data_IF_798656943344
#
_entry.id   IF_798656943344
#
_cell.length_a   1.000
_cell.length_b   1.000
_cell.length_c   1.000
_cell.angle_alpha   90.00
_cell.angle_beta   90.00
_cell.angle_gamma   90.00
#
_symmetry.space_group_name_H-M   'P 1'
#
loop_
_entity.id
_entity.type
_entity.pdbx_description
1 polymer ?
#
# COMPACT_ATOMS: atom_id res chain seq x y z
N UNK A 1 -12.12 -8.83 -13.93
CA UNK A 1 -11.48 -9.90 -14.68
C UNK A 1 -9.69 -9.75 -14.59
N UNK A 2 -9.39 -10.83 -13.92
CA UNK A 2 -7.66 -10.29 -13.45
C UNK A 2 -7.16 -10.82 -14.87
N UNK A 3 -6.47 -9.64 -15.52
CA UNK A 3 -5.33 -9.15 -16.53
C UNK A 3 -3.77 -9.83 -16.26
N UNK A 4 -3.23 -10.60 -17.05
CA UNK A 4 -1.63 -11.08 -16.87
C UNK A 4 -1.42 -9.63 -17.50
N UNK A 5 0.17 -9.32 -17.21
CA UNK A 5 0.97 -8.02 -18.14
C UNK A 5 1.51 -9.44 -18.38
N UNK A 6 1.71 -9.09 -20.11
CA UNK A 6 2.50 -9.49 -20.75
C UNK A 6 3.27 -8.82 -22.07
N UNK A 7 4.67 -8.92 -21.96
CA UNK A 7 5.48 -8.17 -22.45
C UNK A 7 5.55 -8.48 -24.17
N UNK A 8 5.22 -7.59 -24.91
CA UNK A 8 5.19 -7.62 -26.28
C UNK A 8 6.71 -8.01 -26.94
N UNK A 9 7.71 -8.33 -26.52
CA UNK A 9 9.13 -8.34 -27.90
C UNK A 9 8.64 -8.17 -28.74
N UNK A 10 9.10 -6.87 -29.20
CA UNK A 10 9.10 -6.05 -30.64
C UNK A 10 10.02 -7.34 -31.29
N UNK A 11 9.39 -7.82 -33.18
CA UNK A 11 9.63 -8.69 -33.42
C UNK A 11 10.20 -8.33 -34.61
N UNK A 12 10.35 -6.87 -35.06
CA UNK A 12 11.29 -6.57 -36.36
C UNK A 12 11.14 -4.98 -36.42
N UNK A 13 11.27 -4.35 -35.35
CA UNK A 13 11.65 -2.98 -35.21
C UNK A 13 12.75 -2.44 -34.90
N UNK A 14 13.95 -2.35 -36.17
CA UNK A 14 15.26 -1.53 -35.56
C UNK A 14 15.82 -0.22 -34.85
N UNK A 15 14.75 -0.13 -33.80
CA UNK A 15 14.27 0.64 -33.16
C UNK A 15 14.58 -0.16 -31.96
N UNK A 16 16.15 -0.09 -32.01
CA UNK A 16 16.52 -1.07 -29.97
C UNK A 16 16.12 0.12 -28.28
N UNK A 17 15.52 1.60 -28.81
CA UNK A 17 15.25 2.06 -28.01
C UNK A 17 13.92 2.41 -27.72
N UNK A 18 13.29 1.92 -28.15
CA UNK A 18 11.51 2.01 -27.96
C UNK A 18 11.09 0.83 -26.47
N UNK A 19 10.78 1.60 -25.38
CA UNK A 19 10.08 0.88 -24.72
C UNK A 19 9.16 -0.20 -25.03
N UNK A 20 9.36 -1.75 -23.82
CA UNK A 20 8.70 -2.57 -24.78
C UNK A 20 7.16 -2.13 -24.41
N UNK A 21 6.09 -3.06 -25.38
CA UNK A 21 4.76 -2.76 -25.21
C UNK A 21 4.80 -3.62 -24.17
N UNK A 22 3.14 -3.06 -23.28
CA UNK A 22 2.75 -3.77 -21.95
C UNK A 22 1.60 -4.34 -22.51
N UNK A 23 1.17 -5.41 -23.05
CA UNK A 23 -0.36 -5.94 -22.39
C UNK A 23 -0.56 -6.30 -22.31
N UNK A 24 -1.93 -6.55 -21.44
CA UNK A 24 -2.82 -6.71 -20.59
C UNK A 24 -3.72 -8.10 -21.46
N UNK A 25 -3.46 -9.48 -21.17
CA UNK A 25 -4.22 -10.70 -21.37
C UNK A 25 -5.02 -11.31 -20.35
N UNK A 26 -6.09 -11.83 -20.91
CA UNK A 26 -6.93 -13.16 -20.18
C UNK A 26 -5.84 -14.36 -20.39
N UNK A 27 -5.62 -15.23 -19.61
CA UNK A 27 -5.18 -16.09 -20.06
C UNK A 27 -6.25 -16.78 -19.00
N UNK A 28 -6.87 -17.69 -19.37
CA UNK A 28 -7.73 -18.67 -18.64
C UNK A 28 -7.14 -19.39 -17.70
N UNK A 29 -7.48 -20.90 -16.80
CA UNK A 29 -6.66 -21.03 -15.72
C UNK A 29 -6.19 -20.70 -14.66
N UNK A 30 -5.26 -19.62 -15.27
CA UNK A 30 -4.24 -18.64 -14.51
C UNK A 30 -5.03 -17.32 -13.57
N UNK A 31 -6.37 -17.33 -14.40
CA UNK A 31 -6.75 -16.58 -13.53
C UNK A 31 -7.72 -16.38 -12.56
N UNK A 32 -7.61 -17.99 -12.15
CA UNK A 32 -7.96 -18.40 -10.76
C UNK A 32 -6.92 -18.27 -10.02
N UNK A 33 -5.57 -18.40 -10.07
CA UNK A 33 -4.48 -18.58 -9.46
C UNK A 33 -4.70 -17.31 -8.52
N UNK A 34 -4.53 -16.68 -7.18
CA UNK A 34 -5.07 -15.98 -6.42
C UNK A 34 -3.24 -15.25 -6.00
N UNK A 35 -3.80 -14.29 -5.14
CA UNK A 35 -2.94 -12.95 -4.73
C UNK A 35 -2.28 -13.26 -3.70
N UNK A 36 -1.00 -13.67 -3.29
CA UNK A 36 -0.43 -13.40 -1.67
C UNK A 36 0.75 -12.31 -1.54
N UNK A 37 0.87 -11.89 -0.92
CA UNK A 37 1.48 -10.71 -0.24
C UNK A 37 3.25 -11.55 -0.18
N UNK A 38 2.86 -13.35 0.29
CA UNK A 38 4.09 -14.06 0.38
C UNK A 38 4.11 -15.14 -0.80
N UNK A 39 4.09 -14.50 -1.93
CA UNK A 39 3.93 -15.75 -3.72
C UNK A 39 4.82 -16.36 -3.06
N UNK A 40 4.31 -18.36 -3.60
CA UNK A 40 5.03 -19.13 -3.38
C UNK A 40 5.03 -19.76 -5.01
N UNK A 41 4.35 -18.91 -5.95
CA UNK A 41 4.22 -19.01 -7.51
C UNK A 41 4.64 -17.56 -8.07
N UNK A 42 5.31 -17.50 -9.91
CA UNK A 42 5.39 -16.25 -10.37
C UNK A 42 5.03 -17.20 -11.71
N UNK A 43 4.85 -16.06 -12.73
CA UNK A 43 4.60 -15.90 -14.35
C UNK A 43 5.69 -15.95 -14.84
N UNK A 44 5.78 -16.82 -15.97
CA UNK A 44 7.06 -16.49 -16.86
C UNK A 44 6.42 -16.62 -18.49
N UNK A 45 7.05 -15.69 -19.37
CA UNK A 45 7.11 -16.21 -20.90
C UNK A 45 7.83 -17.08 -21.21
N UNK A 46 7.48 -17.75 -21.56
CA UNK A 46 8.33 -18.72 -22.63
C UNK A 46 8.16 -19.02 -23.96
N UNK A 47 8.74 -18.44 -24.64
CA UNK A 47 8.12 -18.01 -26.60
C UNK A 47 7.00 -17.68 -26.43
N UNK A 48 5.64 -18.65 -26.90
CA UNK A 48 4.17 -18.06 -27.47
C UNK A 48 3.52 -18.71 -25.75
N UNK A 49 4.40 -19.20 -25.10
CA UNK A 49 3.66 -19.67 -23.90
C UNK A 49 3.91 -18.82 -22.52
N UNK A 50 2.62 -18.70 -21.88
CA UNK A 50 2.87 -18.48 -20.61
C UNK A 50 2.84 -19.44 -19.53
N UNK A 51 3.71 -19.65 -18.50
CA UNK A 51 3.79 -20.46 -17.89
C UNK A 51 3.73 -19.66 -15.93
N UNK A 52 3.51 -21.09 -15.09
CA UNK A 52 3.36 -20.66 -13.38
C UNK A 52 4.60 -21.42 -12.99
N UNK A 53 5.89 -20.76 -12.29
CA UNK A 53 7.11 -21.91 -11.74
C UNK A 53 6.58 -21.25 -10.45
N UNK A 54 7.21 -22.26 -9.97
CA UNK A 54 6.72 -22.20 -8.66
C UNK A 54 8.59 -22.16 -7.76
N UNK A 55 8.63 -20.88 -7.24
CA UNK A 55 9.21 -19.84 -6.29
C UNK A 55 10.10 -20.91 -5.47
N UNK A 56 9.90 -22.12 -4.52
CA UNK A 56 10.32 -22.69 -3.74
C UNK A 56 9.09 -24.17 -3.83
N UNK A 57 9.51 -25.26 -3.01
CA UNK A 57 8.48 -26.58 -3.01
C UNK A 57 7.52 -25.87 -2.07
N UNK A 58 6.47 -26.80 -3.03
CA UNK A 58 4.54 -26.54 -2.46
C UNK A 58 4.31 -27.67 -1.61
N UNK A 59 4.17 -27.42 -0.36
CA UNK A 59 3.47 -28.86 0.03
C UNK A 59 1.94 -29.36 -0.92
N UNK A 60 1.77 -30.26 -0.71
CA UNK A 60 0.29 -30.96 -1.11
C UNK A 60 -0.69 -30.36 -0.20
N UNK A 61 -1.59 -29.66 -0.40
CA UNK A 61 -2.75 -29.25 -0.95
C UNK A 61 -2.66 -27.06 0.22
N UNK A 62 -1.56 -26.88 0.06
CA UNK A 62 -1.25 -25.90 -0.28
C UNK A 62 -1.68 -25.17 -1.62
N UNK A 63 -2.03 -23.60 -1.34
CA UNK A 63 -2.57 -23.15 -2.25
C UNK A 63 -1.23 -22.36 -3.21
N UNK A 64 -1.72 -22.58 -4.47
CA UNK A 64 -0.36 -21.68 -5.49
C UNK A 64 -1.34 -20.33 -5.73
N UNK A 65 0.01 -19.20 -4.91
CA UNK A 65 -0.38 -18.27 -4.61
C UNK A 65 0.95 -17.14 -5.74
N UNK A 66 0.24 -16.14 -6.41
CA UNK A 66 1.23 -15.07 -6.68
C UNK A 66 1.59 -14.10 -6.46
N UNK A 67 2.32 -13.02 -7.02
CA UNK A 67 2.25 -11.33 -6.81
C UNK A 67 1.45 -10.89 -7.53
N UNK A 68 0.32 -10.11 -7.61
CA UNK A 68 -0.41 -9.28 -8.80
C UNK A 68 0.35 -8.35 -8.71
N UNK A 69 1.98 -7.68 -8.53
CA UNK A 69 2.62 -6.42 -8.47
C UNK A 69 1.99 -5.36 -7.55
N UNK A 70 2.99 -4.24 -7.94
CA UNK A 70 2.10 -2.97 -7.53
C UNK A 70 1.15 -2.62 -7.46
N UNK A 71 -0.07 -3.14 -8.38
CA UNK A 71 -1.47 -3.08 -8.35
C UNK A 71 -1.87 -3.17 -6.97
N UNK A 72 -1.71 -4.58 -6.17
CA UNK A 72 -2.66 -4.25 -5.08
C UNK A 72 -1.70 -3.88 -3.73
N UNK A 73 -0.84 -2.63 -4.07
CA UNK A 73 -0.38 -1.72 -2.67
C UNK A 73 -0.69 -0.74 -3.50
N UNK A 74 -1.48 0.56 -2.40
CA UNK A 74 -1.92 0.47 -1.02
C UNK A 74 -3.03 -0.61 -0.85
N UNK A 75 -3.25 -1.57 -0.02
CA UNK A 75 -4.48 -2.71 0.08
C UNK A 75 -5.63 -1.43 -0.31
N UNK A 76 -6.29 -0.37 -0.28
CA UNK A 76 -7.29 0.14 -0.88
C UNK A 76 -7.38 -0.26 -2.77
N UNK A 77 -6.17 -0.40 -2.95
CA UNK A 77 -6.09 -0.84 -4.53
C UNK A 77 -6.35 -1.88 -5.17
N UNK A 78 -6.20 -3.44 -4.16
CA UNK A 78 -6.94 -4.84 -3.78
C UNK A 78 -8.25 -4.62 -3.87
N UNK A 79 -8.68 -3.78 -2.89
CA UNK A 79 -10.02 -3.42 -2.56
C UNK A 79 -11.29 -3.13 -3.94
N UNK A 80 -10.77 -2.09 -4.74
CA UNK A 80 -10.83 -1.24 -5.73
C UNK A 80 -11.08 -2.60 -6.95
N UNK A 81 -9.59 -3.00 -7.01
CA UNK A 81 -9.57 -3.22 -8.57
C UNK A 81 -9.69 -5.18 -8.46
N UNK A 82 -9.59 -5.98 -7.06
CA UNK A 82 -9.89 -7.37 -6.90
C UNK A 82 -11.05 -7.63 -6.05
N UNK A 83 -11.53 -6.78 -5.79
CA UNK A 83 -12.60 -7.05 -4.43
C UNK A 83 -12.33 -7.52 -3.26
N UNK A 84 -11.36 -7.83 -2.56
CA UNK A 84 -10.43 -7.90 -1.45
C UNK A 84 -9.66 -6.77 -0.75
N UNK A 85 -9.52 -7.03 0.63
CA UNK A 85 -8.44 -6.48 1.33
C UNK A 85 -7.78 -6.96 1.83
N UNK A 86 -6.48 -7.23 1.65
CA UNK A 86 -5.70 -8.37 2.25
C UNK A 86 -5.30 -8.28 3.78
N UNK A 87 -5.42 -9.14 3.89
CA UNK A 87 -5.33 -9.77 5.84
C UNK A 87 -4.14 -10.26 5.71
N UNK A 88 -3.84 -9.86 6.99
CA UNK A 88 -2.28 -10.94 7.66
C UNK A 88 -3.08 -11.66 8.70
N UNK A 89 -3.07 -13.04 8.23
CA UNK A 89 -3.70 -14.02 8.71
C UNK A 89 -2.76 -14.29 10.32
N UNK A 90 -1.20 -14.47 9.73
CA UNK A 90 -0.36 -15.06 10.38
C UNK A 90 -0.44 -14.51 12.13
N UNK A 91 -0.77 -12.65 12.16
CA UNK A 91 -0.73 -12.14 13.12
C UNK A 91 -1.73 -11.05 13.94
N UNK A 92 -2.43 -10.91 12.67
CA UNK A 92 -2.90 -10.00 12.62
C UNK A 92 -2.50 -8.36 13.08
N UNK A 93 -1.41 -8.08 12.52
CA UNK A 93 -0.64 -7.15 13.00
C UNK A 93 0.34 -6.26 11.95
N UNK A 94 0.66 -7.52 11.02
CA UNK A 94 1.62 -6.95 9.94
C UNK A 94 1.23 -5.67 9.36
N UNK A 95 2.04 -4.56 9.23
CA UNK A 95 2.01 -3.40 8.54
C UNK A 95 3.20 -3.70 7.60
N UNK A 96 2.80 -3.43 6.58
CA UNK A 96 4.03 -3.43 5.14
C UNK A 96 4.48 -2.37 4.77
N UNK A 97 5.58 -2.47 4.71
CA UNK A 97 6.33 -1.13 4.68
C UNK A 97 5.68 -0.16 3.07
N UNK A 98 5.63 -0.84 2.04
CA UNK A 98 4.86 -0.28 1.12
C UNK A 98 3.27 0.28 1.63
N UNK A 99 2.95 -0.98 2.26
CA UNK A 99 0.90 0.08 2.21
C UNK A 99 1.50 1.62 2.31
N UNK A 100 -0.09 2.28 2.00
CA UNK A 100 0.20 3.70 2.10
C UNK A 100 -1.60 3.98 2.63
N UNK A 101 -1.95 5.25 3.35
CA UNK A 101 -2.95 5.18 3.32
C UNK A 101 -3.23 7.15 3.74
N UNK A 102 -4.00 7.42 3.56
CA UNK A 102 -4.64 8.80 3.23
C UNK A 102 -5.07 9.79 4.73
N UNK A 103 -4.43 11.08 5.63
CA UNK A 103 -4.54 11.36 6.26
C UNK A 103 -5.23 12.70 6.24
N UNK A 104 -6.28 13.21 6.55
CA UNK A 104 -6.52 14.80 6.85
C UNK A 104 -6.05 15.28 7.66
N UNK A 105 -5.47 16.39 7.48
CA UNK A 105 -4.07 17.36 8.84
C UNK A 105 -4.91 18.87 8.24
N UNK A 106 -5.53 19.27 9.31
CA UNK A 106 -6.08 20.83 8.97
C UNK A 106 -5.92 21.23 7.50
N UNK A 107 -7.59 19.89 7.09
CA UNK A 107 -8.48 20.17 5.46
C UNK A 107 -7.13 19.93 4.70
N UNK A 108 -5.87 19.83 5.17
CA UNK A 108 -5.11 19.13 3.98
C UNK A 108 -4.98 18.14 3.76
N UNK A 109 -4.72 17.09 2.35
CA UNK A 109 -4.84 15.14 2.33
C UNK A 109 -3.64 15.40 2.15
N UNK A 110 -2.58 14.45 2.97
CA UNK A 110 -1.55 13.76 3.02
C UNK A 110 -1.56 11.79 2.63
N UNK A 111 -0.58 11.60 1.93
CA UNK A 111 -0.64 9.90 1.42
C UNK A 111 0.54 9.67 2.65
N UNK A 112 0.60 8.57 3.21
CA UNK A 112 1.42 8.59 4.18
C UNK A 112 1.95 6.99 4.24
N UNK A 113 3.14 6.63 4.28
CA UNK A 113 3.85 5.01 4.09
C UNK A 113 3.76 4.67 6.18
N UNK A 114 3.99 3.67 6.66
CA UNK A 114 4.31 3.02 7.70
C UNK A 114 6.43 3.70 7.87
N UNK A 115 7.13 3.75 6.99
CA UNK A 115 7.84 3.84 7.38
C UNK A 115 8.86 5.36 7.23
N UNK A 116 7.74 6.27 6.30
CA UNK A 116 7.99 7.55 5.98
C UNK A 116 7.52 8.31 6.52
N UNK A 117 7.71 9.38 6.63
CA UNK A 117 6.82 10.97 6.58
C UNK A 117 6.49 11.81 5.02
N UNK A 118 5.88 12.28 4.21
CA UNK A 118 6.06 12.98 3.39
C UNK A 118 6.48 14.34 3.64
N UNK A 119 7.69 14.63 2.57
CA UNK A 119 8.20 15.77 3.07
C UNK A 119 7.01 17.17 2.96
N UNK A 120 6.18 17.11 2.22
CA UNK A 120 4.71 18.24 2.55
C UNK A 120 4.44 18.14 3.57
N UNK A 121 4.18 17.06 4.57
CA UNK A 121 3.51 17.35 5.73
C UNK A 121 4.40 18.07 6.75
N UNK A 122 5.58 17.87 6.55
CA UNK A 122 6.73 18.28 6.97
C UNK A 122 6.53 19.89 6.92
N UNK A 123 6.52 20.21 5.83
CA UNK A 123 6.33 21.69 5.37
C UNK A 123 5.13 22.30 6.24
N UNK A 124 3.90 21.24 5.75
CA UNK A 124 2.55 21.83 6.63
C UNK A 124 2.99 21.92 7.65
N UNK A 125 3.57 21.07 8.55
CA UNK A 125 3.49 21.17 9.79
C UNK A 125 4.33 22.76 10.40
N UNK A 126 5.31 22.60 9.57
CA UNK A 126 6.31 23.54 10.04
C UNK A 126 5.72 25.53 9.72
N UNK A 127 4.84 25.14 8.63
CA UNK A 127 3.97 26.62 8.21
C UNK A 127 2.88 26.77 9.28
N UNK A 128 2.26 25.63 9.99
CA UNK A 128 1.62 25.78 11.30
C UNK A 128 1.90 25.82 12.38
N UNK A 129 2.96 25.95 12.30
CA UNK A 129 3.94 26.06 13.80
C UNK A 129 4.51 27.41 13.83
N UNK A 130 4.50 28.65 12.32
CA UNK A 130 5.14 29.48 12.22
C UNK A 130 6.50 29.45 11.81
N UNK A 131 6.90 28.51 11.89
CA UNK A 131 8.29 28.28 11.45
C UNK A 131 8.87 28.27 9.83
N UNK A 132 8.08 27.81 9.33
CA UNK A 132 8.35 28.48 7.58
C UNK A 132 6.83 29.10 7.03
N UNK A 133 7.50 29.81 5.83
CA UNK A 133 6.78 30.87 5.60
C UNK A 133 6.95 30.31 3.66
N UNK A 134 5.56 30.19 2.99
CA UNK A 134 5.80 29.62 1.79
C UNK A 134 6.39 30.76 0.77
N UNK A 135 7.60 30.56 -0.01
CA UNK A 135 8.48 31.09 -1.06
C UNK A 135 10.22 31.44 -0.16
N UNK A 136 10.11 31.03 1.09
CA UNK A 136 11.41 30.74 1.46
C UNK A 136 12.25 29.91 0.51
N UNK A 137 13.73 29.79 0.22
CA UNK A 137 14.46 29.65 -0.42
C UNK A 137 15.20 28.18 -0.01
N UNK A 138 15.04 28.02 1.17
CA UNK A 138 15.55 26.70 2.23
C UNK A 138 14.56 26.11 2.68
N UNK A 139 14.25 24.75 2.77
CA UNK A 139 13.59 24.33 3.53
C UNK A 139 13.63 24.11 5.24
N UNK A 140 12.97 24.58 5.83
CA UNK A 140 12.52 24.42 7.46
C UNK A 140 13.58 23.39 7.72
N UNK A 141 14.50 23.25 8.97
CA UNK A 141 15.18 22.26 9.50
C UNK A 141 13.52 21.63 10.69
N UNK A 142 14.03 20.06 10.30
CA UNK A 142 13.04 19.52 10.93
C UNK A 142 13.52 19.67 12.71
N UNK A 143 12.48 19.70 13.51
CA UNK A 143 12.64 19.94 14.74
C UNK A 143 11.33 18.70 15.82
N UNK A 144 11.74 18.65 17.13
CA UNK A 144 11.01 17.75 17.53
C UNK A 144 9.49 18.68 17.58
N UNK A 145 9.40 19.44 17.62
CA UNK A 145 8.02 19.99 17.84
C UNK A 145 6.69 20.06 16.73
N UNK A 146 7.83 20.24 15.05
CA UNK A 146 7.43 19.59 13.97
C UNK A 146 6.38 17.90 13.89
N UNK A 147 8.23 17.32 14.63
CA UNK A 147 7.79 15.68 14.62
C UNK A 147 5.93 15.75 16.09
N UNK A 148 6.37 15.87 17.17
CA UNK A 148 5.07 16.12 17.73
C UNK A 148 3.84 16.37 17.10
N UNK A 149 3.31 17.81 16.22
CA UNK A 149 2.31 17.74 15.99
C UNK A 149 2.05 16.93 14.87
N UNK A 150 2.93 16.13 13.71
CA UNK A 150 2.90 15.13 13.12
C UNK A 150 2.22 14.19 13.58
N UNK A 151 2.66 13.25 15.24
CA UNK A 151 2.44 12.47 15.37
C UNK A 151 1.03 12.57 15.98
N UNK A 152 0.93 13.25 16.82
CA UNK A 152 -0.87 14.15 17.16
C UNK A 152 -1.34 13.84 16.38
N UNK A 153 -1.31 14.47 14.91
CA UNK A 153 -2.42 14.50 13.90
C UNK A 153 -2.52 13.08 13.74
N UNK A 154 -1.43 12.26 13.29
CA UNK A 154 -1.83 10.51 12.88
C UNK A 154 -2.48 9.79 13.61
N UNK A 155 -2.16 10.09 15.00
CA UNK A 155 -2.67 9.21 16.28
C UNK A 155 -4.70 9.40 16.45
N UNK A 156 -4.48 10.91 16.30
CA UNK A 156 -6.03 11.56 15.82
C UNK A 156 -6.82 10.83 14.97
N UNK A 157 -6.27 10.41 13.65
CA UNK A 157 -6.72 9.95 12.72
C UNK A 157 -7.02 8.30 13.34
N UNK A 158 -5.73 7.92 13.41
CA UNK A 158 -6.01 6.55 14.19
C UNK A 158 -7.10 6.08 15.15
N UNK A 159 -7.47 7.12 15.99
CA UNK A 159 -8.31 6.62 16.67
C UNK A 159 -9.98 7.20 16.04
N UNK A 160 -10.15 8.10 15.23
CA UNK A 160 -11.41 8.37 14.50
C UNK A 160 -11.44 6.82 13.74
N UNK A 161 -10.57 6.39 12.94
CA UNK A 161 -10.48 5.37 12.46
C UNK A 161 -11.18 4.30 13.46
N UNK A 162 -10.76 3.83 14.36
CA UNK A 162 -11.06 3.21 15.44
C UNK A 162 -12.18 3.12 15.93
N UNK A 163 -13.08 4.52 15.87
CA UNK A 163 -14.10 4.47 16.68
C UNK A 163 -14.93 4.40 15.49
N UNK A 164 -14.82 4.69 13.94
CA UNK A 164 -15.27 4.13 12.62
C UNK A 164 -15.44 2.62 12.61
N UNK A 165 -14.77 1.69 13.26
CA UNK A 165 -14.80 0.29 13.47
C UNK A 165 -15.44 -0.12 14.08
N UNK A 166 -15.96 0.36 15.24
CA UNK A 166 -16.45 -0.45 16.43
C UNK A 166 -18.34 -0.02 16.02
N UNK A 167 -18.28 0.53 15.06
CA UNK A 167 -19.89 1.05 14.62
C UNK A 167 -21.08 0.69 13.76
N UNK A 168 -20.13 -0.53 12.89
CA UNK A 168 -20.30 -0.96 11.92
C UNK A 168 -21.38 -2.27 12.31
N UNK A 169 -22.47 -2.57 12.33
CA UNK A 169 -23.36 -3.44 12.10
C UNK A 169 -24.20 -3.14 11.27
N UNK A 170 -24.41 -4.10 10.28
CA UNK A 170 -25.02 -4.29 8.89
C UNK A 170 -25.53 -5.22 8.12
N UNK A 171 -26.66 -4.90 7.54
CA UNK A 171 -27.38 -6.39 6.77
C UNK A 171 -26.00 -7.16 5.85
N UNK A 172 -25.00 -6.38 5.43
CA UNK A 172 -24.33 -6.80 4.31
C UNK A 172 -23.19 -7.55 4.93
N UNK A 173 -22.97 -8.76 5.63
CA UNK A 173 -21.79 -8.54 6.11
C UNK A 173 -20.02 -8.77 5.51
N UNK A 174 -20.34 -8.90 4.40
CA UNK A 174 -19.03 -9.03 3.43
C UNK A 174 -18.59 -7.62 3.27
N UNK A 175 -19.61 -6.32 2.79
CA UNK A 175 -18.98 -5.48 2.54
C UNK A 175 -18.76 -4.61 3.67
N UNK A 176 -19.07 -4.66 4.79
CA UNK A 176 -19.17 -4.13 6.10
C UNK A 176 -17.51 -5.08 6.34
N UNK A 177 -17.47 -6.34 6.21
CA UNK A 177 -16.00 -6.59 6.88
C UNK A 177 -14.88 -6.71 6.05
N UNK A 178 -15.16 -5.91 4.31
CA UNK A 178 -13.98 -4.90 3.66
C UNK A 178 -13.63 -3.93 3.71
N UNK A 179 -14.85 -3.22 4.56
CA UNK A 179 -14.80 -1.91 5.36
C UNK A 179 -13.87 -1.61 5.94
N UNK A 180 -14.55 -2.65 7.48
CA UNK A 180 -13.40 -3.28 8.46
C UNK A 180 -12.28 -3.62 8.37
N UNK A 181 -11.67 -4.53 7.19
CA UNK A 181 -10.68 -4.36 6.98
C UNK A 181 -9.26 -3.29 6.22
N UNK A 182 -10.06 -2.53 5.66
CA UNK A 182 -9.40 -1.38 5.04
C UNK A 182 -9.33 -0.41 5.95
N UNK A 183 -10.39 -0.17 6.90
CA UNK A 183 -10.05 0.75 8.04
C UNK A 183 -8.73 0.47 8.94
N UNK A 184 -9.11 -1.11 9.43
CA UNK A 184 -7.82 -1.71 10.39
C UNK A 184 -6.56 -1.20 9.72
N UNK A 185 -6.51 -1.71 8.27
CA UNK A 185 -5.03 -1.66 7.30
C UNK A 185 -4.79 -0.11 7.45
N UNK A 186 -5.77 1.09 7.07
CA UNK A 186 -5.02 2.07 7.20
C UNK A 186 -4.87 2.86 8.72
N UNK A 187 -5.27 2.28 9.94
CA UNK A 187 -5.42 2.86 11.01
C UNK A 187 -3.79 2.12 11.71
N UNK A 188 -3.44 0.63 11.30
CA UNK A 188 -2.28 0.15 11.52
C UNK A 188 -0.92 0.90 11.09
N UNK A 189 -1.60 1.45 9.59
CA UNK A 189 -0.40 2.48 8.75
C UNK A 189 -0.39 3.47 9.48
N UNK A 190 -0.91 4.31 10.04
CA UNK A 190 -0.38 5.39 11.01
C UNK A 190 0.15 5.37 11.96
N UNK A 191 -0.84 4.20 12.75
CA UNK A 191 0.30 4.19 14.03
C UNK A 191 1.73 3.58 13.49
N UNK A 192 1.95 2.70 13.24
CA UNK A 192 3.40 2.50 13.02
C UNK A 192 3.73 3.62 12.42
N UNK A 193 3.45 4.53 11.60
CA UNK A 193 4.34 5.28 11.35
C UNK A 193 4.55 6.97 12.32
N UNK A 194 3.53 6.77 12.80
CA UNK A 194 3.23 7.63 14.66
C UNK A 194 4.66 7.08 15.67
N UNK A 195 4.61 5.66 15.35
CA UNK A 195 5.68 4.92 15.97
C UNK A 195 7.16 5.24 16.06
N UNK A 196 6.99 5.01 14.44
CA UNK A 196 9.17 5.56 14.22
C UNK A 196 9.13 6.92 14.55
N UNK A 197 7.91 7.64 14.61
CA UNK A 197 8.52 9.06 14.28
C UNK A 197 8.53 9.34 15.78
N UNK A 198 7.74 8.75 16.76
CA UNK A 198 8.04 9.00 18.21
C UNK A 198 9.76 8.55 18.25
N UNK A 199 10.01 7.12 18.41
CA UNK A 199 11.14 6.81 18.34
C UNK A 199 12.35 7.89 18.19
N UNK A 200 11.78 8.20 16.96
CA UNK A 200 13.04 9.14 15.97
C UNK A 200 13.08 10.63 16.78
N UNK A 201 11.98 10.92 17.36
CA UNK A 201 12.68 12.24 18.13
C UNK A 201 12.60 11.82 19.47
N UNK A 202 12.71 10.64 20.22
CA UNK A 202 13.34 10.22 21.38
C UNK A 202 15.26 10.83 21.45
N UNK A 203 15.54 10.12 19.87
CA UNK A 203 17.03 10.18 19.65
C UNK A 203 17.77 11.67 19.27
N UNK A 204 16.72 12.76 19.02
CA UNK A 204 16.77 14.21 18.77
C UNK A 204 17.50 15.27 19.74
#
# INVERSE_FOLDING_TARGET
>A
TRSCRAVQSSSNDDNDDAPPYMMRVLVPIFDMINHSRNPNAEFHREGDFMVVRAKRDIEANEEVCISYGGSTVPSWRCLFSYGFVPYSEEDGRAVYEDDATEVLVDNTRFEINPTEIPFELVMHAAEKLGKFTPGREEPPEFDSEMGRYIVDALMKAAEELEGAILVQEGDNEAGARLAKDLRESDRRTLLACAGGLREYLEEL
#
